data_IF_892362882031
#
_entry.id   IF_892362882031
#
_cell.length_a   1.000
_cell.length_b   1.000
_cell.length_c   1.000
_cell.angle_alpha   90.00
_cell.angle_beta   90.00
_cell.angle_gamma   90.00
#
_symmetry.space_group_name_H-M   'P 1'
#
loop_
_entity.id
_entity.type
_entity.pdbx_description
1 polymer ?
#
# COMPACT_ATOMS: atom_id res chain seq x y z
N UNK A 1 -15.10 -7.70 -0.51
CA UNK A 1 -14.17 -7.03 -1.58
C UNK A 1 -13.94 -8.08 -2.64
N UNK A 2 -13.22 -8.62 -2.68
CA UNK A 2 -12.63 -9.67 -3.27
C UNK A 2 -14.09 -10.13 -4.70
N UNK A 3 -15.12 -10.20 -4.92
CA UNK A 3 -15.64 -10.16 -5.92
C UNK A 3 -15.83 -8.94 -7.02
N UNK A 4 -15.70 -7.76 -6.53
CA UNK A 4 -15.79 -6.23 -7.03
C UNK A 4 -13.97 -6.44 -7.46
N UNK A 5 -13.08 -6.99 -6.72
CA UNK A 5 -11.99 -6.43 -7.52
C UNK A 5 -11.39 -7.95 -8.28
N UNK A 6 -12.03 -8.78 -8.34
CA UNK A 6 -11.84 -9.92 -9.14
C UNK A 6 -12.74 -10.13 -10.53
N UNK A 7 -13.43 -9.39 -10.10
CA UNK A 7 -14.59 -9.28 -11.80
C UNK A 7 -13.94 -7.82 -12.07
N UNK A 8 -13.04 -7.33 -11.71
CA UNK A 8 -12.60 -6.06 -12.28
C UNK A 8 -11.57 -6.57 -13.15
N UNK A 9 -10.57 -7.48 -12.30
CA UNK A 9 -9.63 -8.33 -12.81
C UNK A 9 -9.93 -9.05 -14.08
N UNK A 10 -10.97 -9.72 -14.06
CA UNK A 10 -11.46 -10.29 -14.83
C UNK A 10 -12.03 -10.04 -16.53
N UNK A 11 -12.48 -8.44 -16.28
CA UNK A 11 -12.76 -8.19 -17.21
C UNK A 11 -11.90 -7.44 -18.25
N UNK A 12 -10.70 -6.86 -17.37
CA UNK A 12 -9.53 -6.42 -18.02
C UNK A 12 -8.66 -7.46 -18.81
N UNK A 13 -8.45 -8.59 -18.03
CA UNK A 13 -8.30 -9.73 -18.64
C UNK A 13 -9.07 -10.15 -20.06
N UNK A 14 -10.74 -10.06 -19.95
CA UNK A 14 -11.22 -11.09 -20.90
C UNK A 14 -11.05 -9.84 -22.10
N UNK A 15 -11.89 -8.37 -22.06
CA UNK A 15 -11.87 -7.51 -23.02
C UNK A 15 -10.49 -6.66 -23.33
N UNK A 16 -9.47 -6.58 -22.53
CA UNK A 16 -8.22 -5.60 -23.29
C UNK A 16 -6.92 -6.74 -23.30
N UNK A 17 -7.24 -7.95 -22.72
CA UNK A 17 -5.92 -9.09 -22.99
C UNK A 17 -4.94 -8.58 -22.09
N UNK A 18 -4.97 -7.60 -20.73
CA UNK A 18 -4.14 -7.15 -19.48
C UNK A 18 -3.70 -8.32 -18.65
N UNK A 19 -2.69 -8.55 -18.73
CA UNK A 19 -1.66 -10.28 -18.09
C UNK A 19 -1.34 -9.88 -16.70
N UNK A 20 -1.20 -8.43 -16.41
CA UNK A 20 -0.36 -8.40 -14.95
C UNK A 20 -1.17 -7.33 -14.46
N UNK A 21 -1.33 -6.89 -12.87
CA UNK A 21 -2.37 -6.31 -12.37
C UNK A 21 -0.95 -5.50 -10.86
N UNK A 22 -1.54 -4.84 -10.73
CA UNK A 22 -1.03 -4.00 -9.26
C UNK A 22 -1.99 -2.93 -8.62
N UNK A 23 -2.03 -3.45 -7.28
CA UNK A 23 -2.65 -3.06 -6.69
C UNK A 23 -2.22 -1.42 -6.18
N UNK A 24 -3.00 -0.46 -5.82
CA UNK A 24 -2.64 0.63 -5.29
C UNK A 24 -3.70 1.62 -4.50
N UNK A 25 -3.42 2.02 -3.51
CA UNK A 25 -4.56 2.66 -2.31
C UNK A 25 -3.86 3.47 -1.53
N UNK A 26 -5.19 4.35 -1.17
CA UNK A 26 -4.70 5.62 -0.43
C UNK A 26 -5.95 5.52 0.54
N UNK A 27 -5.17 5.48 2.19
CA UNK A 27 -5.97 5.87 3.36
C UNK A 27 -7.11 4.59 3.45
N UNK A 28 -8.25 4.14 3.30
CA UNK A 28 -9.03 3.47 3.66
C UNK A 28 -8.54 2.28 2.19
N UNK A 29 -8.31 2.55 0.97
CA UNK A 29 -8.02 1.92 -0.29
C UNK A 29 -6.69 1.14 -0.21
N UNK A 30 -6.12 1.51 0.49
CA UNK A 30 -4.55 1.19 1.45
C UNK A 30 -4.45 -0.11 2.30
N UNK A 31 -5.89 0.20 2.85
CA UNK A 31 -6.08 -1.68 3.43
C UNK A 31 -7.27 -2.27 2.85
N UNK A 32 -8.11 -1.90 2.21
CA UNK A 32 -8.48 -3.09 1.13
C UNK A 32 -7.44 -3.59 0.19
N UNK A 33 -6.62 -3.15 -0.29
CA UNK A 33 -5.24 -3.67 -1.24
C UNK A 33 -4.17 -4.37 -0.27
N UNK A 34 -4.25 -3.82 0.95
CA UNK A 34 -3.12 -4.93 2.08
C UNK A 34 -3.95 -6.41 1.84
N UNK A 35 -5.11 -6.21 2.44
CA UNK A 35 -6.18 -7.35 2.58
C UNK A 35 -6.48 -8.16 1.42
N UNK A 36 -6.44 -7.76 -0.05
CA UNK A 36 -6.12 -8.01 -1.71
C UNK A 36 -5.18 -9.03 -1.32
N UNK A 37 -3.67 -8.49 -0.51
CA UNK A 37 -2.19 -8.88 -1.01
C UNK A 37 -2.29 -10.14 -0.22
N UNK A 38 -3.18 -10.20 0.78
CA UNK A 38 -3.17 -11.70 1.57
C UNK A 38 -4.75 -12.63 1.16
N UNK A 39 -5.00 -12.62 0.28
CA UNK A 39 -5.90 -13.87 -0.79
C UNK A 39 -5.25 -14.47 -0.71
N UNK A 40 -5.50 -16.12 -0.84
CA UNK A 40 -5.44 -17.08 -1.93
C UNK A 40 -5.21 -16.67 -3.44
N UNK A 41 -4.17 -16.77 -3.81
CA UNK A 41 -4.45 -16.99 -5.47
C UNK A 41 -4.72 -15.06 -5.89
N UNK A 42 -4.14 -14.59 -4.75
CA UNK A 42 -4.05 -13.24 -5.50
C UNK A 42 -3.22 -12.80 -6.38
N UNK A 43 -4.16 -12.00 -7.57
CA UNK A 43 -3.91 -11.66 -8.93
C UNK A 43 -3.11 -10.56 -9.23
N UNK A 44 -3.13 -10.03 -8.25
CA UNK A 44 -2.02 -8.76 -8.12
C UNK A 44 -0.20 -8.78 -7.75
N UNK A 45 0.22 -8.24 -8.67
CA UNK A 45 1.77 -8.50 -8.50
C UNK A 45 3.02 -7.92 -7.34
N UNK A 46 1.71 -6.65 -7.07
CA UNK A 46 2.81 -6.36 -6.15
C UNK A 46 1.27 -4.98 -5.09
N UNK A 47 1.92 -4.44 -4.28
CA UNK A 47 0.77 -3.40 -3.75
C UNK A 47 1.57 -2.11 -3.58
N UNK A 48 0.59 -1.11 -3.76
CA UNK A 48 1.14 0.10 -3.05
C UNK A 48 0.53 0.96 -2.24
N UNK A 49 0.75 1.10 -0.80
CA UNK A 49 -0.01 1.49 0.47
C UNK A 49 0.36 3.62 0.58
N UNK A 50 -0.61 4.39 0.13
CA UNK A 50 -0.32 5.65 0.65
C UNK A 50 -0.80 5.83 1.69
N UNK A 51 -0.14 6.69 3.01
CA UNK A 51 -0.97 6.81 4.08
C UNK A 51 -2.01 6.36 4.63
N UNK A 52 -1.31 4.70 5.01
CA UNK A 52 -2.05 3.66 5.17
C UNK A 52 -3.07 3.44 6.19
N UNK A 53 -4.94 3.38 5.91
CA UNK A 53 -5.58 3.64 7.18
C UNK A 53 -5.94 2.04 7.73
N UNK A 54 -4.40 1.22 7.59
CA UNK A 54 -4.27 -0.26 7.98
C UNK A 54 -4.86 -0.51 9.94
N UNK A 55 -5.03 1.14 10.27
CA UNK A 55 -5.54 0.65 11.86
C UNK A 55 -6.69 1.01 11.74
N UNK A 56 -7.77 0.84 10.71
CA UNK A 56 -9.25 0.38 10.45
C UNK A 56 -9.05 -1.03 10.89
N UNK A 57 -8.09 -2.16 10.47
CA UNK A 57 -8.16 -3.41 11.23
C UNK A 57 -8.53 -3.44 12.73
N UNK A 58 -7.42 -2.42 13.78
CA UNK A 58 -8.27 -2.37 14.69
C UNK A 58 -9.45 -2.27 14.94
N UNK A 59 -10.63 -1.62 14.34
CA UNK A 59 -11.76 -1.44 14.42
C UNK A 59 -12.48 -2.33 14.03
N UNK A 60 -12.28 -3.35 13.16
CA UNK A 60 -12.98 -4.27 12.80
C UNK A 60 -12.32 -5.64 13.72
N UNK A 61 -11.42 -5.85 14.06
CA UNK A 61 -10.52 -7.45 14.10
C UNK A 61 -9.86 -7.47 15.69
N UNK A 62 -9.88 -6.16 16.33
CA UNK A 62 -9.59 -5.88 17.86
C UNK A 62 -7.96 -5.30 17.94
N UNK A 63 -7.99 -4.31 18.89
CA UNK A 63 -6.33 -4.03 19.14
C UNK A 63 -5.28 -4.39 19.07
N UNK A 64 -4.21 -4.28 17.59
CA UNK A 64 -2.93 -4.50 17.18
C UNK A 64 -3.26 -5.71 16.19
N UNK A 65 -4.72 -6.02 15.18
CA UNK A 65 -4.81 -6.60 14.44
C UNK A 65 -3.74 -5.38 13.08
N UNK A 66 -4.00 -4.16 13.31
CA UNK A 66 -3.52 -3.50 12.10
C UNK A 66 -2.00 -3.61 11.90
N UNK A 67 -1.09 -4.10 13.12
CA UNK A 67 0.27 -4.47 13.24
C UNK A 67 0.76 -5.33 12.22
N UNK A 68 -0.29 -6.96 12.24
CA UNK A 68 -0.37 -7.99 11.86
C UNK A 68 -0.99 -8.18 10.05
N UNK A 69 -1.26 -6.86 9.77
CA UNK A 69 -1.89 -6.57 8.53
C UNK A 69 -0.79 -7.26 7.40
N UNK A 70 0.54 -6.90 7.63
CA UNK A 70 1.43 -7.83 6.64
C UNK A 70 1.63 -9.48 6.83
N UNK A 71 1.61 -10.13 8.18
CA UNK A 71 1.32 -11.59 7.99
C UNK A 71 0.80 -12.35 7.20
N UNK A 72 -0.29 -12.10 6.26
CA UNK A 72 -0.98 -12.62 5.66
C UNK A 72 -0.35 -12.83 3.81
N UNK A 73 0.29 -11.51 3.87
CA UNK A 73 0.54 -10.95 2.63
C UNK A 73 1.62 -11.44 1.90
N UNK A 74 0.80 -11.76 0.41
CA UNK A 74 1.56 -12.43 -0.29
C UNK A 74 2.43 -11.89 -1.76
N UNK A 75 2.52 -10.87 -1.50
CA UNK A 75 3.21 -10.23 -2.69
C UNK A 75 3.84 -8.84 -2.27
N UNK A 76 5.05 -8.31 -2.71
CA UNK A 76 6.07 -6.83 -2.63
C UNK A 76 4.69 -5.88 -2.15
N UNK A 77 5.00 -5.13 -0.83
CA UNK A 77 4.34 -4.16 -0.64
C UNK A 77 5.41 -3.02 -0.40
N UNK A 78 4.80 -1.90 -1.21
CA UNK A 78 5.49 -0.61 -1.12
C UNK A 78 4.31 0.58 0.14
N UNK A 79 5.32 0.61 1.06
CA UNK A 79 4.05 1.43 2.31
C UNK A 79 4.91 2.46 2.61
N UNK A 80 4.16 3.52 2.47
CA UNK A 80 4.42 5.24 2.30
C UNK A 80 3.85 5.47 3.68
N UNK A 81 4.54 5.59 4.82
CA UNK A 81 3.47 6.55 6.08
C UNK A 81 4.00 7.75 5.98
N UNK A 82 2.45 8.39 6.73
CA UNK A 82 2.95 9.86 7.61
C UNK A 82 3.56 9.77 8.66
N UNK A 83 4.21 11.03 9.63
CA UNK A 83 4.09 10.80 10.83
C UNK A 83 3.26 10.82 11.71
N UNK A 84 2.17 11.50 11.76
CA UNK A 84 0.99 10.64 12.14
C UNK A 84 -0.16 9.85 12.29
N UNK A 85 0.39 8.86 10.82
CA UNK A 85 0.27 7.43 11.40
C UNK A 85 0.82 6.71 12.23
N UNK A 86 0.17 5.54 12.76
CA UNK A 86 0.90 4.58 13.73
C UNK A 86 2.21 4.02 13.51
N UNK A 87 2.95 4.00 14.74
CA UNK A 87 4.54 3.39 14.83
C UNK A 87 4.48 2.45 14.29
N UNK A 88 3.81 0.98 14.43
CA UNK A 88 3.92 0.10 13.99
C UNK A 88 3.71 -0.17 12.70
N UNK A 89 3.93 1.03 11.61
CA UNK A 89 3.86 0.96 10.25
C UNK A 89 4.88 2.14 9.67
N UNK A 90 5.46 2.46 10.23
CA UNK A 90 6.82 3.00 10.04
C UNK A 90 8.31 2.28 9.96
N UNK A 91 9.02 2.47 9.11
CA UNK A 91 11.05 2.00 9.18
C UNK A 91 11.13 1.31 10.66
N UNK A 92 11.47 0.13 10.84
CA UNK A 92 11.98 -0.91 11.85
C UNK A 92 10.63 -1.09 12.91
N UNK A 93 9.22 -0.57 12.51
CA UNK A 93 8.18 -1.20 12.95
C UNK A 93 7.47 -2.48 12.83
N UNK A 94 6.22 -3.05 13.19
CA UNK A 94 6.04 -4.36 13.30
C UNK A 94 5.94 -4.62 11.80
N UNK A 95 5.19 -4.03 11.31
CA UNK A 95 4.85 -3.84 9.44
C UNK A 95 6.18 -4.61 8.78
N UNK A 96 7.03 -3.46 9.13
CA UNK A 96 8.46 -3.55 8.09
C UNK A 96 8.94 -4.21 8.30
N UNK A 97 9.33 -4.90 10.14
CA UNK A 97 10.15 -6.37 10.11
C UNK A 97 9.00 -7.55 9.57
N UNK A 98 7.78 -7.23 9.69
CA UNK A 98 7.31 -8.70 9.36
C UNK A 98 7.15 -8.87 7.68
N UNK A 99 7.62 -8.17 6.76
CA UNK A 99 7.59 -7.69 5.33
C UNK A 99 9.18 -7.66 5.22
N UNK A 100 10.46 -7.38 5.84
CA UNK A 100 11.45 -7.79 5.85
C UNK A 100 12.03 -9.65 6.15
N UNK A 101 10.70 -10.28 6.76
CA UNK A 101 10.40 -11.68 6.44
C UNK A 101 10.54 -12.57 5.40
N UNK A 102 9.43 -11.76 4.24
CA UNK A 102 8.77 -12.57 2.99
C UNK A 102 9.74 -12.71 2.22
N UNK A 103 9.71 -14.01 1.39
CA UNK A 103 10.41 -14.43 0.25
C UNK A 103 10.54 -13.04 -0.95
N UNK A 104 10.19 -12.33 -0.58
CA UNK A 104 9.94 -10.82 -2.26
C UNK A 104 10.46 -9.74 -1.31
N UNK A 105 11.19 -8.84 -2.35
CA UNK A 105 11.17 -7.15 -1.38
C UNK A 105 10.35 -6.49 -1.23
N UNK A 106 10.23 -5.84 -0.35
CA UNK A 106 9.45 -4.98 0.08
C UNK A 106 9.59 -3.62 0.59
N UNK A 107 9.21 -2.73 0.66
CA UNK A 107 10.06 -1.85 1.47
C UNK A 107 9.07 -0.65 2.15
N UNK A 108 9.23 0.09 3.35
CA UNK A 108 8.70 1.18 4.21
C UNK A 108 9.44 2.54 4.15
N UNK A 109 8.73 3.66 3.94
CA UNK A 109 9.22 4.41 4.17
C UNK A 109 8.23 5.81 4.87
N UNK A 110 8.35 6.33 5.58
CA UNK A 110 7.96 7.36 6.67
C UNK A 110 8.28 8.59 5.85
N UNK A 111 7.07 9.22 5.31
CA UNK A 111 7.15 11.06 5.39
C UNK A 111 7.29 11.72 6.67
N UNK A 112 7.89 12.44 6.98
CA UNK A 112 8.00 12.74 8.56
C UNK A 112 7.53 14.57 8.53
N UNK A 113 7.27 15.00 7.18
CA UNK A 113 7.22 16.88 7.10
C UNK A 113 5.37 16.42 6.84
N UNK A 114 4.67 15.51 6.78
CA UNK A 114 3.47 15.67 6.24
C UNK A 114 2.26 14.75 6.95
N UNK A 115 1.56 15.09 6.82
CA UNK A 115 0.21 14.32 7.62
C UNK A 115 -0.14 13.27 7.11
N UNK A 116 -1.12 12.41 7.91
CA UNK A 116 -2.36 11.40 6.54
C UNK A 116 -2.87 11.96 5.76
N UNK A 117 -2.69 11.65 4.65
CA UNK A 117 -3.63 11.82 3.77
C UNK A 117 -3.15 13.33 2.24
N UNK A 118 -1.83 13.23 2.72
CA UNK A 118 -0.86 14.09 1.92
C UNK A 118 -1.01 14.33 0.23
N UNK A 119 -1.20 12.56 0.07
CA UNK A 119 -0.57 12.53 -1.99
C UNK A 119 -2.02 13.14 -2.05
N UNK A 120 -2.88 12.92 -1.83
CA UNK A 120 -4.23 12.90 -2.77
C UNK A 120 -5.17 14.21 -1.98
N UNK A 121 -4.95 14.88 -1.07
CA UNK A 121 -5.45 15.97 -0.02
C UNK A 121 -4.65 17.11 0.20
N UNK A 122 -3.54 16.76 0.47
CA UNK A 122 -2.58 18.07 0.46
C UNK A 122 -2.67 19.55 -0.46
N UNK A 123 -2.21 20.34 -0.06
CA UNK A 123 -2.27 21.59 -0.88
C UNK A 123 -1.03 21.60 -1.84
N UNK A 124 -0.77 21.47 -2.87
CA UNK A 124 0.68 21.57 -3.70
C UNK A 124 1.41 22.66 -4.16
N UNK A 125 0.62 24.39 -3.38
CA UNK A 125 0.76 25.01 -2.92
C UNK A 125 2.08 25.24 -1.80
N UNK A 126 1.33 24.64 -0.57
CA UNK A 126 3.15 24.52 0.08
C UNK A 126 4.18 24.11 -0.54
N UNK A 127 5.10 23.63 -0.18
CA UNK A 127 6.58 23.61 -0.38
C UNK A 127 6.85 22.15 -0.09
N UNK A 128 6.57 22.20 1.34
CA UNK A 128 6.60 20.76 1.99
C UNK A 128 5.76 19.54 1.62
N UNK A 129 4.60 19.37 0.67
CA UNK A 129 3.64 18.64 0.52
C UNK A 129 3.83 18.54 -1.29
N UNK A 130 4.44 19.15 -1.47
CA UNK A 130 4.48 19.39 -3.05
C UNK A 130 5.90 18.27 -3.31
N UNK A 131 7.18 18.47 -2.29
CA UNK A 131 8.13 17.94 -2.43
C UNK A 131 7.73 16.63 -2.50
N UNK A 132 6.75 16.52 -0.75
CA UNK A 132 6.63 15.02 -0.31
C UNK A 132 5.49 14.39 -1.51
N UNK A 133 4.85 14.85 -2.21
CA UNK A 133 3.94 14.26 -3.09
C UNK A 133 4.50 13.35 -4.60
N UNK A 134 5.87 14.56 -4.59
CA UNK A 134 6.77 14.07 -5.76
C UNK A 134 7.61 13.23 -5.25
N UNK A 135 8.17 13.38 -4.05
CA UNK A 135 8.57 12.16 -3.77
C UNK A 135 8.02 10.68 -3.49
N UNK A 136 6.67 10.83 -3.12
CA UNK A 136 5.89 9.52 -2.96
C UNK A 136 5.76 8.75 -4.02
N UNK A 137 5.25 9.55 -5.59
CA UNK A 137 5.08 9.41 -6.46
C UNK A 137 6.17 9.01 -7.22
N UNK A 138 6.81 9.89 -7.84
CA UNK A 138 8.31 9.93 -8.71
C UNK A 138 9.37 9.30 -8.33
N UNK A 139 9.52 9.01 -7.32
CA UNK A 139 10.97 8.65 -6.54
C UNK A 139 10.56 7.13 -5.91
N UNK A 140 9.49 7.08 -5.56
CA UNK A 140 8.90 5.45 -4.49
C UNK A 140 7.99 4.75 -5.40
N UNK A 141 6.65 5.53 -5.85
CA UNK A 141 5.55 4.76 -6.48
C UNK A 141 6.20 4.03 -7.85
N UNK A 142 5.98 4.96 -8.66
CA UNK A 142 6.51 4.34 -10.49
C UNK A 142 7.26 3.89 -10.40
N UNK A 143 8.59 4.12 -9.73
CA UNK A 143 9.87 3.38 -10.22
C UNK A 143 9.49 1.35 -9.38
N UNK A 144 8.46 1.63 -8.02
CA UNK A 144 8.36 0.47 -7.83
C UNK A 144 7.30 -0.31 -9.05
N UNK A 145 5.76 -0.01 -8.99
CA UNK A 145 5.39 -0.31 -9.96
C UNK A 145 5.59 -0.62 -11.34
N UNK A 146 6.68 0.31 -11.96
CA UNK A 146 7.58 -0.55 -13.12
C UNK A 146 8.27 -1.49 -12.84
N UNK A 147 8.78 -1.82 -12.13
CA UNK A 147 9.72 -2.83 -11.71
C UNK A 147 8.73 -4.47 -11.41
N UNK A 148 7.69 -4.25 -11.19
CA UNK A 148 7.12 -5.65 -10.73
C UNK A 148 5.72 -5.73 -11.76
N UNK A 149 5.85 -4.96 -12.96
CA UNK A 149 4.94 -4.43 -13.86
C UNK A 149 5.23 -4.89 -15.44
N UNK A 150 6.47 -4.86 -15.22
CA UNK A 150 7.31 -5.14 -16.82
C UNK A 150 7.57 -6.88 -16.80
#
# INVERSE_FOLDING_TARGET
IRPKIDDTIHHLKTQYGVTKFAGMGYCWGAWMIAKYSAVDACEIVCGVSFHPGWRAEDVFHGPGSGAKMADPIHVPQLVLSAIDDPTWIHPGGQVDTTLETKPFPSKVRLFADVNHGWVNRGDLIDPVVDKAFHEAWDVEAIPFLQWHLQ
#
